data_IF_824879708665
#
_entry.id   IF_824879708665
#
_cell.length_a   1.000
_cell.length_b   1.000
_cell.length_c   1.000
_cell.angle_alpha   90.00
_cell.angle_beta   90.00
_cell.angle_gamma   90.00
#
_symmetry.space_group_name_H-M   'P 1'
#
loop_
_entity.id
_entity.type
_entity.pdbx_description
1 polymer ?
#
# COMPACT_ATOMS: atom_id res chain seq x y z
N UNK A 1 15.64 -22.03 64.71
CA UNK A 1 15.41 -20.75 65.69
C UNK A 1 14.47 -20.31 64.61
N UNK A 2 13.12 -20.00 65.06
CA UNK A 2 11.95 -19.68 64.20
C UNK A 2 12.12 -17.78 64.22
N UNK A 3 11.61 -17.33 62.40
CA UNK A 3 10.95 -15.87 62.38
C UNK A 3 10.21 -16.53 60.95
N UNK A 4 9.17 -16.19 60.73
CA UNK A 4 8.19 -15.09 61.08
C UNK A 4 6.91 -15.56 60.27
N UNK A 5 5.55 -15.66 60.63
CA UNK A 5 4.12 -15.25 60.34
C UNK A 5 3.83 -14.19 59.76
N UNK A 6 3.24 -14.61 58.74
CA UNK A 6 1.76 -14.10 57.51
C UNK A 6 1.06 -14.26 58.62
N UNK A 7 0.20 -13.07 59.25
CA UNK A 7 -1.15 -13.10 59.42
C UNK A 7 -2.09 -13.04 57.84
N UNK A 8 -3.31 -13.36 57.92
CA UNK A 8 -4.24 -13.28 57.21
C UNK A 8 -5.43 -11.67 57.28
N UNK A 9 -5.76 -11.13 56.65
CA UNK A 9 -7.29 -11.83 56.85
C UNK A 9 -8.16 -11.87 55.42
N UNK A 10 -8.99 -12.24 54.52
CA UNK A 10 -10.04 -12.81 55.38
C UNK A 10 -11.11 -13.15 54.35
N UNK A 11 -11.93 -14.10 54.17
CA UNK A 11 -13.75 -14.23 54.23
C UNK A 11 -14.35 -12.88 53.89
N UNK A 12 -15.57 -13.31 53.18
CA UNK A 12 -16.42 -14.06 52.24
C UNK A 12 -17.11 -13.89 51.51
N UNK A 13 -17.91 -15.11 50.55
CA UNK A 13 -18.63 -15.38 49.73
C UNK A 13 -19.24 -14.12 48.82
N UNK A 14 -19.23 -14.82 47.50
CA UNK A 14 -20.28 -16.08 47.24
C UNK A 14 -21.52 -15.46 47.01
N UNK A 15 -22.54 -16.48 45.90
CA UNK A 15 -24.01 -16.43 45.44
C UNK A 15 -24.46 -15.33 44.50
N UNK A 16 -24.82 -15.47 43.06
CA UNK A 16 -25.27 -14.76 42.16
C UNK A 16 -25.62 -15.40 40.89
N UNK A 17 -25.81 -16.92 40.76
CA UNK A 17 -26.13 -17.97 39.84
C UNK A 17 -27.44 -17.64 39.39
N UNK A 18 -27.88 -16.79 37.87
CA UNK A 18 -29.16 -17.82 37.13
C UNK A 18 -30.40 -17.40 37.39
N UNK A 19 -31.16 -16.77 36.23
CA UNK A 19 -32.43 -17.04 35.64
C UNK A 19 -32.64 -15.73 34.62
N UNK A 20 -32.41 -16.89 33.28
CA UNK A 20 -33.26 -17.76 32.61
C UNK A 20 -34.61 -17.55 32.95
N UNK A 21 -34.92 -17.15 31.74
CA UNK A 21 -36.45 -17.54 31.23
C UNK A 21 -36.92 -16.66 30.06
N UNK A 22 -36.89 -16.28 28.71
CA UNK A 22 -37.98 -17.11 27.86
C UNK A 22 -39.01 -16.66 27.73
N UNK A 23 -39.28 -15.67 26.60
CA UNK A 23 -40.38 -15.86 25.54
C UNK A 23 -39.61 -15.46 24.46
N UNK A 24 -40.12 -16.12 23.67
CA UNK A 24 -41.06 -16.44 22.81
C UNK A 24 -41.71 -15.37 21.62
N UNK A 25 -41.51 -15.53 20.53
CA UNK A 25 -42.24 -15.99 19.60
C UNK A 25 -43.65 -15.14 19.50
N UNK A 26 -42.75 -13.70 18.71
CA UNK A 26 -44.43 -13.35 17.75
C UNK A 26 -43.70 -12.60 16.54
N UNK A 27 -43.78 -13.81 15.15
CA UNK A 27 -44.93 -13.52 14.42
C UNK A 27 -44.95 -11.83 14.31
N UNK A 28 -44.13 -11.61 13.14
CA UNK A 28 -44.49 -9.93 12.75
C UNK A 28 -44.39 -10.25 11.08
N UNK A 29 -45.24 -11.25 10.81
CA UNK A 29 -45.93 -11.23 9.43
C UNK A 29 -46.86 -10.27 9.26
N UNK A 30 -46.12 -8.36 8.86
CA UNK A 30 -46.66 -6.97 8.45
C UNK A 30 -46.50 -6.93 7.07
N UNK A 31 -47.07 -7.01 6.41
CA UNK A 31 -47.53 -6.25 4.93
C UNK A 31 -46.41 -5.80 4.41
N UNK A 32 -45.78 -6.22 3.22
CA UNK A 32 -45.47 -5.40 2.10
C UNK A 32 -46.87 -5.12 1.43
N UNK A 33 -47.34 -4.38 1.97
CA UNK A 33 -48.04 -3.21 1.26
C UNK A 33 -47.46 -2.68 -0.09
N UNK A 34 -48.49 -2.77 -1.24
CA UNK A 34 -47.47 -2.17 -2.41
C UNK A 34 -47.99 -0.73 -2.38
N UNK A 35 -46.69 -0.23 -2.86
CA UNK A 35 -46.59 1.46 -3.00
C UNK A 35 -47.39 1.51 -4.55
N UNK A 36 -48.48 1.15 -4.47
CA UNK A 36 -49.24 1.47 -5.62
C UNK A 36 -48.69 3.45 -6.29
N UNK A 37 -48.70 2.75 -7.58
CA UNK A 37 -48.51 4.04 -8.73
C UNK A 37 -48.48 5.73 -7.94
N UNK A 38 -47.35 6.76 -7.77
CA UNK A 38 -47.34 7.31 -8.06
C UNK A 38 -46.14 8.04 -8.28
N UNK A 39 -45.69 8.78 -9.59
CA UNK A 39 -44.66 8.87 -10.65
C UNK A 39 -44.65 8.48 -11.74
N UNK A 40 -45.36 7.96 -12.61
CA UNK A 40 -45.26 7.15 -14.04
C UNK A 40 -46.00 8.59 -14.58
N UNK A 41 -46.18 9.55 -14.08
CA UNK A 41 -46.64 10.33 -15.06
C UNK A 41 -45.61 11.90 -15.25
N UNK A 42 -44.58 11.05 -15.85
CA UNK A 42 -43.86 12.34 -16.72
C UNK A 42 -42.60 11.35 -17.99
N UNK A 43 -41.96 10.06 -18.27
CA UNK A 43 -41.35 9.72 -19.04
C UNK A 43 -42.02 9.64 -20.50
N UNK A 44 -43.02 9.85 -20.34
CA UNK A 44 -44.38 9.58 -21.95
C UNK A 44 -44.42 10.95 -21.87
N UNK A 45 -45.04 12.11 -21.06
CA UNK A 45 -44.69 13.58 -21.23
C UNK A 45 -43.42 14.38 -22.49
N UNK A 46 -42.15 13.73 -21.72
CA UNK A 46 -40.95 13.84 -22.47
C UNK A 46 -40.80 13.45 -23.74
N UNK A 47 -41.02 11.88 -23.90
CA UNK A 47 -41.27 11.36 -25.02
C UNK A 47 -42.32 12.06 -25.77
N UNK A 48 -43.53 12.51 -25.54
CA UNK A 48 -44.59 13.35 -26.35
C UNK A 48 -43.75 14.65 -26.71
N UNK A 49 -42.87 15.29 -25.82
CA UNK A 49 -42.77 16.74 -26.64
C UNK A 49 -41.77 16.27 -27.57
N UNK A 50 -40.59 15.29 -26.89
CA UNK A 50 -39.41 15.70 -28.24
C UNK A 50 -40.18 14.31 -29.47
N UNK A 51 -41.42 13.80 -29.55
CA UNK A 51 -42.19 13.69 -30.75
C UNK A 51 -42.41 15.19 -31.35
N UNK A 52 -42.98 15.53 -30.78
CA UNK A 52 -43.81 17.38 -31.29
C UNK A 52 -42.95 17.97 -31.87
N UNK A 53 -41.80 18.53 -31.20
CA UNK A 53 -40.50 19.22 -31.49
C UNK A 53 -39.87 18.31 -32.98
N UNK A 54 -40.11 17.50 -32.52
CA UNK A 54 -38.87 16.70 -34.20
C UNK A 54 -40.12 16.71 -35.12
N UNK A 55 -41.73 17.87 -35.39
CA UNK A 55 -42.25 17.77 -36.32
C UNK A 55 -41.65 18.99 -37.89
N UNK A 56 -41.32 19.74 -37.24
CA UNK A 56 -40.50 21.12 -37.90
C UNK A 56 -39.21 21.04 -38.11
N UNK A 57 -38.70 19.39 -38.84
CA UNK A 57 -37.49 19.69 -39.36
C UNK A 57 -37.30 18.48 -40.18
N UNK A 58 -38.27 18.67 -41.29
CA UNK A 58 -38.05 17.85 -42.56
C UNK A 58 -36.93 18.02 -43.70
N UNK A 59 -35.90 17.80 -42.87
CA UNK A 59 -34.69 17.14 -43.93
C UNK A 59 -34.54 15.74 -43.67
N UNK A 60 -34.52 14.86 -44.28
CA UNK A 60 -34.21 13.33 -44.14
C UNK A 60 -32.74 13.16 -43.21
N UNK A 61 -32.31 13.98 -42.67
CA UNK A 61 -30.65 13.41 -41.65
C UNK A 61 -31.49 12.08 -41.53
N UNK A 62 -30.38 11.10 -42.50
CA UNK A 62 -30.55 9.76 -41.86
C UNK A 62 -29.29 9.89 -40.66
N UNK A 63 -29.40 9.13 -40.07
CA UNK A 63 -28.03 8.97 -38.95
C UNK A 63 -26.98 8.32 -39.55
N UNK A 64 -25.57 9.15 -39.27
CA UNK A 64 -24.51 8.74 -40.08
C UNK A 64 -24.39 7.56 -38.86
N UNK A 65 -24.08 6.13 -40.10
CA UNK A 65 -23.80 4.88 -40.20
C UNK A 65 -22.42 5.12 -39.08
N UNK A 66 -21.47 5.41 -39.15
CA UNK A 66 -20.70 5.13 -38.29
C UNK A 66 -20.79 5.88 -36.49
N UNK A 67 -21.73 6.72 -36.50
CA UNK A 67 -22.90 6.89 -34.91
C UNK A 67 -23.26 6.00 -34.59
N UNK A 68 -24.18 4.73 -35.18
CA UNK A 68 -24.31 3.59 -34.84
C UNK A 68 -23.63 2.80 -34.55
N UNK A 69 -22.99 2.91 -35.61
CA UNK A 69 -21.99 1.38 -34.93
C UNK A 69 -21.14 1.85 -33.72
N UNK A 70 -20.42 3.02 -33.73
CA UNK A 70 -19.83 3.52 -32.16
C UNK A 70 -21.15 2.98 -31.13
N UNK A 71 -21.96 3.59 -31.28
CA UNK A 71 -23.00 3.33 -30.21
C UNK A 71 -23.19 2.02 -29.45
N UNK A 72 -22.82 1.16 -30.69
CA UNK A 72 -23.38 -0.56 -30.73
C UNK A 72 -21.62 -0.80 -30.23
N UNK A 73 -20.56 -0.46 -30.80
CA UNK A 73 -19.35 -1.10 -29.86
C UNK A 73 -19.57 -0.07 -28.48
N UNK A 74 -19.83 0.48 -28.02
CA UNK A 74 -19.98 1.67 -26.60
C UNK A 74 -21.07 0.68 -25.59
N UNK A 75 -21.90 -0.10 -26.08
CA UNK A 75 -22.52 -0.78 -25.73
C UNK A 75 -21.88 -2.21 -25.04
N UNK A 76 -21.49 -2.68 -25.80
CA UNK A 76 -20.71 -3.70 -26.26
C UNK A 76 -19.53 -3.52 -24.55
N UNK A 77 -18.65 -2.83 -25.27
CA UNK A 77 -17.59 -2.42 -24.15
C UNK A 77 -18.25 -2.28 -22.77
N UNK A 78 -19.19 -1.19 -22.63
CA UNK A 78 -19.88 -1.41 -20.76
C UNK A 78 -20.43 -2.44 -20.63
N UNK A 79 -21.07 -3.13 -21.60
CA UNK A 79 -21.58 -4.70 -21.44
C UNK A 79 -20.09 -5.89 -21.03
N UNK A 80 -19.32 -5.68 -21.53
CA UNK A 80 -18.12 -6.75 -21.12
C UNK A 80 -16.98 -5.93 -20.03
N UNK A 81 -17.29 -4.42 -19.83
CA UNK A 81 -17.11 -3.82 -18.44
C UNK A 81 -17.44 -4.33 -17.23
N UNK A 82 -18.99 -4.35 -17.03
CA UNK A 82 -20.28 -4.87 -16.36
C UNK A 82 -19.57 -6.47 -15.93
N UNK A 83 -19.38 -7.29 -16.77
CA UNK A 83 -18.93 -8.75 -16.93
C UNK A 83 -17.87 -8.71 -16.06
N UNK A 84 -16.55 -7.98 -16.03
CA UNK A 84 -15.75 -8.52 -15.64
C UNK A 84 -15.56 -7.55 -14.31
N UNK A 85 -16.03 -6.60 -14.27
CA UNK A 85 -16.28 -6.09 -12.72
C UNK A 85 -17.00 -7.15 -11.96
N UNK A 86 -18.50 -7.43 -12.16
CA UNK A 86 -18.75 -8.59 -11.49
C UNK A 86 -17.91 -9.60 -11.05
N UNK A 87 -16.63 -10.56 -12.33
CA UNK A 87 -15.81 -10.99 -12.23
C UNK A 87 -15.11 -10.99 -10.93
N UNK A 88 -14.51 -9.44 -11.19
CA UNK A 88 -13.52 -9.06 -9.91
C UNK A 88 -14.06 -9.15 -8.60
N UNK A 89 -15.74 -8.75 -7.98
CA UNK A 89 -15.92 -8.83 -7.00
C UNK A 89 -16.15 -9.54 -6.30
N UNK A 90 -16.70 -11.18 -7.33
CA UNK A 90 -16.93 -12.23 -6.93
C UNK A 90 -15.58 -13.18 -6.35
N UNK A 91 -14.44 -12.20 -7.23
CA UNK A 91 -13.31 -13.33 -6.94
C UNK A 91 -12.61 -12.63 -5.75
N UNK A 92 -12.81 -11.05 -5.67
CA UNK A 92 -12.42 -10.49 -4.01
C UNK A 92 -13.54 -11.24 -2.97
N UNK A 93 -15.01 -11.39 -2.87
CA UNK A 93 -15.62 -11.96 -2.25
C UNK A 93 -15.13 -13.27 -1.77
N UNK A 94 -14.89 -14.71 -2.61
CA UNK A 94 -14.26 -15.43 -2.46
C UNK A 94 -12.79 -15.49 -2.27
N UNK A 95 -12.10 -14.85 -2.22
CA UNK A 95 -10.89 -14.76 -1.14
C UNK A 95 -10.93 -13.96 -0.05
N UNK A 96 -11.85 -13.24 0.35
CA UNK A 96 -12.11 -13.01 1.78
C UNK A 96 -13.06 -13.97 2.18
N UNK A 97 -13.82 -14.81 1.46
CA UNK A 97 -14.20 -16.05 2.51
C UNK A 97 -13.73 -17.13 2.89
N UNK A 98 -12.84 -17.12 1.95
CA UNK A 98 -11.65 -18.40 2.31
C UNK A 98 -10.81 -17.87 3.28
N UNK A 99 -10.45 -16.41 3.34
CA UNK A 99 -9.38 -16.02 4.17
C UNK A 99 -9.50 -16.14 5.59
N UNK A 100 -11.34 -15.65 5.97
CA UNK A 100 -12.02 -15.72 7.05
C UNK A 100 -12.78 -17.20 7.76
N UNK A 101 -12.48 -18.25 6.69
CA UNK A 101 -12.58 -19.52 7.08
C UNK A 101 -11.07 -20.43 7.67
N UNK A 102 -10.42 -19.79 7.03
CA UNK A 102 -9.18 -20.49 7.39
C UNK A 102 -8.31 -19.96 8.42
N UNK A 103 -8.93 -18.19 8.90
CA UNK A 103 -7.99 -17.84 10.19
C UNK A 103 -9.32 -18.31 11.07
N UNK A 104 -10.32 -18.71 11.22
CA UNK A 104 -10.86 -19.74 12.06
C UNK A 104 -10.45 -21.05 12.45
N UNK A 105 -9.80 -21.78 11.52
CA UNK A 105 -9.59 -23.17 11.44
C UNK A 105 -8.04 -23.08 11.75
N UNK A 106 -7.14 -21.95 11.81
CA UNK A 106 -5.98 -21.77 11.70
C UNK A 106 -5.74 -21.42 13.98
N UNK A 107 -6.47 -20.23 14.10
CA UNK A 107 -7.28 -20.48 15.44
C UNK A 107 -7.44 -21.51 16.19
N UNK A 108 -8.23 -21.70 15.63
CA UNK A 108 -8.76 -22.75 16.70
C UNK A 108 -7.71 -24.30 16.55
N UNK A 109 -6.66 -24.57 15.71
CA UNK A 109 -5.52 -25.44 15.70
C UNK A 109 -4.56 -24.46 16.44
N UNK A 110 -4.09 -23.40 16.36
CA UNK A 110 -3.48 -22.54 17.21
C UNK A 110 -3.66 -22.79 18.91
N UNK A 111 -4.96 -22.70 19.13
CA UNK A 111 -5.31 -22.64 20.43
C UNK A 111 -5.09 -24.15 21.02
N UNK A 112 -5.32 -25.29 19.99
CA UNK A 112 -5.01 -26.85 20.66
C UNK A 112 -3.59 -27.00 20.76
N UNK A 113 -2.57 -26.63 20.04
CA UNK A 113 -1.38 -26.59 19.57
C UNK A 113 -0.51 -25.54 20.07
N UNK A 114 -0.85 -24.70 21.39
CA UNK A 114 0.15 -23.53 21.66
C UNK A 114 1.56 -23.49 21.87
N UNK A 115 1.26 -24.17 22.99
CA UNK A 115 2.66 -24.81 23.76
C UNK A 115 3.97 -25.20 22.89
N UNK A 116 3.16 -26.23 21.43
CA UNK A 116 4.58 -26.64 20.74
C UNK A 116 4.97 -25.58 19.44
N UNK A 117 3.77 -24.53 19.39
CA UNK A 117 4.02 -23.85 18.73
C UNK A 117 4.58 -23.02 18.70
N UNK A 118 4.25 -22.11 20.26
CA UNK A 118 5.63 -20.97 21.13
C UNK A 118 7.11 -21.44 21.15
N UNK A 119 7.17 -23.28 21.48
CA UNK A 119 8.29 -23.68 21.67
C UNK A 119 9.35 -23.91 20.09
N UNK A 120 8.20 -24.16 18.99
CA UNK A 120 9.05 -23.46 17.68
C UNK A 120 9.52 -22.16 17.59
N UNK A 121 8.41 -21.41 17.70
CA UNK A 121 8.30 -19.89 17.99
C UNK A 121 9.88 -19.87 18.40
N UNK A 122 9.95 -20.12 19.83
CA UNK A 122 11.17 -19.64 20.47
C UNK A 122 12.45 -20.35 19.97
N UNK A 123 12.41 -21.05 19.32
CA UNK A 123 13.10 -22.02 18.64
C UNK A 123 13.67 -21.13 17.42
N UNK A 124 12.84 -21.26 16.65
CA UNK A 124 13.41 -20.08 15.71
C UNK A 124 13.83 -18.30 15.78
N UNK A 125 13.23 -18.36 16.88
CA UNK A 125 13.64 -16.85 17.14
C UNK A 125 14.84 -16.83 17.60
N UNK A 126 15.27 -17.69 18.30
CA UNK A 126 16.51 -18.28 19.35
C UNK A 126 17.91 -18.42 17.92
N UNK A 127 17.36 -19.09 16.76
CA UNK A 127 17.77 -19.42 15.40
C UNK A 127 18.36 -18.26 15.09
N UNK A 128 17.78 -17.12 14.77
CA UNK A 128 17.43 -15.71 14.07
C UNK A 128 18.60 -14.68 14.75
N UNK A 129 18.70 -15.01 15.73
CA UNK A 129 19.10 -14.07 17.01
C UNK A 129 20.27 -14.70 16.98
N UNK A 130 20.78 -15.71 16.80
CA UNK A 130 21.97 -16.65 16.49
C UNK A 130 23.08 -15.40 15.32
N UNK A 131 22.05 -15.73 14.18
CA UNK A 131 22.33 -15.61 13.05
C UNK A 131 22.82 -13.92 13.04
N UNK A 132 21.86 -12.94 13.84
CA UNK A 132 22.54 -11.78 13.95
C UNK A 132 23.46 -11.62 14.80
N UNK A 133 23.56 -11.87 15.79
CA UNK A 133 25.06 -11.90 16.82
C UNK A 133 26.05 -12.41 16.04
N UNK A 134 26.13 -13.54 15.26
CA UNK A 134 27.07 -13.80 14.72
C UNK A 134 27.62 -12.81 13.39
N UNK A 135 26.46 -12.18 12.86
CA UNK A 135 27.29 -11.08 11.65
C UNK A 135 27.89 -9.95 12.59
N UNK A 136 27.26 -9.76 13.61
CA UNK A 136 27.55 -8.53 14.57
C UNK A 136 29.13 -8.88 14.62
N UNK A 137 29.41 -9.82 15.17
CA UNK A 137 30.40 -10.57 16.04
C UNK A 137 31.74 -10.30 14.36
N UNK A 138 31.49 -10.68 13.41
CA UNK A 138 32.07 -11.07 12.52
C UNK A 138 32.46 -9.33 12.59
N UNK A 139 31.36 -8.51 12.06
CA UNK A 139 31.42 -6.88 12.05
C UNK A 139 32.55 -6.87 12.81
N UNK A 140 32.45 -6.72 14.19
CA UNK A 140 33.50 -6.57 14.82
C UNK A 140 34.79 -6.70 15.00
N UNK A 141 34.89 -8.29 14.70
CA UNK A 141 36.20 -8.49 14.84
C UNK A 141 36.93 -7.91 13.59
N UNK A 142 36.63 -7.96 12.34
CA UNK A 142 36.91 -7.28 11.20
C UNK A 142 37.10 -6.03 11.36
N UNK A 143 36.67 -4.89 12.15
CA UNK A 143 36.97 -3.62 12.67
C UNK A 143 37.95 -3.46 13.92
N UNK A 144 37.73 -4.70 14.65
CA UNK A 144 39.12 -5.27 15.61
C UNK A 144 40.73 -4.94 14.90
N UNK A 145 40.80 -6.38 13.79
CA UNK A 145 41.17 -5.88 13.17
C UNK A 145 42.25 -5.00 12.44
N UNK A 146 41.16 -4.03 11.89
CA UNK A 146 42.27 -3.05 11.19
C UNK A 146 42.06 -1.73 12.50
N UNK A 147 41.29 -1.55 13.34
CA UNK A 147 41.94 -1.04 14.68
C UNK A 147 43.46 -0.94 14.72
N UNK A 148 43.56 -2.72 15.14
CA UNK A 148 44.73 -2.94 15.84
C UNK A 148 45.90 -3.21 14.62
N UNK A 149 46.02 -2.53 13.50
CA UNK A 149 46.87 -2.40 12.72
C UNK A 149 46.94 -1.08 12.60
N UNK A 150 45.97 -0.20 12.90
CA UNK A 150 46.51 1.36 12.91
C UNK A 150 46.80 1.53 14.14
N UNK A 151 46.60 1.03 15.06
CA UNK A 151 47.60 1.00 16.30
C UNK A 151 48.93 0.93 15.98
N UNK A 152 49.18 -0.72 15.12
CA UNK A 152 50.78 -1.52 15.19
C UNK A 152 51.44 0.15 14.06
N UNK A 153 50.84 0.25 13.60
CA UNK A 153 51.35 1.19 11.99
C UNK A 153 51.37 2.74 12.81
N UNK A 154 50.86 2.86 13.51
CA UNK A 154 50.97 4.26 14.33
C UNK A 154 52.08 4.34 15.82
N UNK A 155 52.02 2.99 16.22
CA UNK A 155 53.20 2.99 17.06
C UNK A 155 54.73 2.56 15.93
N UNK A 156 54.69 2.09 15.16
CA UNK A 156 55.74 2.18 14.44
C UNK A 156 56.02 3.08 13.89
N UNK A 157 55.65 4.46 13.30
CA UNK A 157 55.21 5.51 12.69
C UNK A 157 56.16 6.11 13.87
N UNK A 158 56.24 5.73 15.26
CA UNK A 158 56.20 6.58 16.42
C UNK A 158 57.92 6.68 16.53
N UNK A 159 57.91 4.83 16.55
CA UNK A 159 59.82 4.52 16.11
C UNK A 159 60.62 5.09 15.20
N UNK A 160 59.78 4.56 14.09
CA UNK A 160 60.72 5.17 13.05
C UNK A 160 61.25 6.70 13.22
N UNK A 161 60.35 7.58 13.73
CA UNK A 161 60.74 9.12 13.99
C UNK A 161 61.40 9.21 15.57
N UNK A 162 61.45 8.28 16.15
CA UNK A 162 62.44 8.17 17.39
C UNK A 162 63.76 8.43 16.58
N UNK A 163 64.10 7.35 15.85
CA UNK A 163 65.41 7.01 15.18
C UNK A 163 65.45 8.06 13.98
N UNK A 164 64.61 8.76 13.36
CA UNK A 164 64.94 10.37 12.98
C UNK A 164 65.59 11.12 13.52
N UNK A 165 65.08 11.40 14.95
CA UNK A 165 65.60 12.28 15.71
C UNK A 165 67.03 11.96 16.17
N UNK A 166 67.75 11.09 15.75
CA UNK A 166 68.48 10.95 16.20
C UNK A 166 69.71 10.89 15.32
N UNK A 167 69.24 11.08 13.71
CA UNK A 167 69.71 11.32 13.10
C UNK A 167 69.74 12.86 12.30
N UNK A 168 69.05 13.29 12.16
CA UNK A 168 68.49 14.93 12.48
C UNK A 168 69.68 15.87 12.37
N UNK A 169 70.19 16.69 11.58
CA UNK A 169 71.11 17.75 11.75
C UNK A 169 70.58 18.42 12.96
N UNK A 170 71.46 18.98 13.76
CA UNK A 170 71.33 19.80 15.09
C UNK A 170 70.95 21.40 14.56
N UNK A 171 71.15 21.86 13.35
CA UNK A 171 70.75 23.26 12.44
C UNK A 171 69.36 23.48 11.73
N UNK A 172 68.69 22.29 11.43
CA UNK A 172 67.66 22.38 11.23
C UNK A 172 66.59 22.82 11.68
N UNK A 173 66.27 23.83 11.99
CA UNK A 173 65.15 24.31 13.28
C UNK A 173 63.86 23.63 12.81
N UNK A 174 63.20 24.62 11.74
CA UNK A 174 62.11 24.05 10.73
C UNK A 174 61.81 22.88 10.85
N UNK A 175 62.54 21.79 11.06
CA UNK A 175 62.94 20.57 10.48
C UNK A 175 62.19 19.72 12.29
N UNK A 176 63.28 20.14 13.16
CA UNK A 176 62.56 19.94 14.50
C UNK A 176 61.38 20.46 14.87
N UNK A 177 60.61 21.40 14.56
CA UNK A 177 59.12 22.13 15.15
C UNK A 177 58.44 20.95 14.02
N UNK A 178 58.48 20.81 13.08
CA UNK A 178 57.38 19.86 11.64
C UNK A 178 57.58 18.36 12.76
N UNK A 179 58.77 18.36 13.15
CA UNK A 179 58.86 16.41 13.63
C UNK A 179 57.92 16.93 14.96
N UNK A 180 57.66 18.20 15.95
CA UNK A 180 56.95 18.44 17.42
C UNK A 180 55.62 18.00 16.60
N UNK A 181 55.18 18.46 15.73
CA UNK A 181 53.90 18.28 15.48
C UNK A 181 53.37 16.95 14.70
N UNK A 182 54.04 16.57 13.83
CA UNK A 182 54.02 15.21 13.31
C UNK A 182 53.94 14.02 14.85
N UNK A 183 55.17 14.15 15.87
CA UNK A 183 54.75 13.07 16.73
C UNK A 183 53.57 13.56 17.68
N UNK A 184 52.88 14.54 17.89
CA UNK A 184 51.84 14.82 18.53
C UNK A 184 50.98 14.57 17.77
N UNK A 185 50.38 14.69 16.71
CA UNK A 185 49.45 13.84 15.63
C UNK A 185 49.66 12.63 15.69
N UNK A 186 51.13 11.71 15.76
CA UNK A 186 50.98 10.04 15.35
C UNK A 186 50.73 9.68 17.07
N UNK A 187 50.55 10.53 18.24
CA UNK A 187 50.40 9.97 19.54
C UNK A 187 48.64 10.11 19.33
N UNK A 188 48.37 11.33 18.87
CA UNK A 188 46.87 11.29 18.89
C UNK A 188 46.01 10.26 18.08
N UNK A 189 46.67 9.75 17.09
CA UNK A 189 46.24 8.78 16.54
C UNK A 189 46.25 7.63 16.85
N UNK A 190 47.85 6.94 17.95
CA UNK A 190 47.98 6.00 18.75
C UNK A 190 46.33 5.67 19.90
N UNK A 191 46.56 6.62 20.34
CA UNK A 191 45.71 6.93 21.53
C UNK A 191 44.04 7.27 20.94
N UNK A 192 43.84 7.40 20.19
CA UNK A 192 42.52 7.10 19.38
C UNK A 192 42.02 5.86 19.10
N UNK A 193 43.70 5.16 18.38
CA UNK A 193 43.59 3.52 17.89
C UNK A 193 43.21 2.52 18.90
N UNK A 194 44.30 2.84 19.92
CA UNK A 194 44.16 2.05 21.17
C UNK A 194 42.94 2.10 21.85
N UNK A 195 42.02 3.40 21.71
CA UNK A 195 40.79 3.71 22.42
C UNK A 195 39.76 3.02 21.90
N UNK A 196 39.64 3.08 20.69
CA UNK A 196 39.05 1.97 19.06
C UNK A 196 39.25 0.26 19.98
N UNK A 197 40.42 -0.07 19.57
CA UNK A 197 40.80 -1.49 20.14
C UNK A 197 40.36 -1.75 21.52
N UNK A 198 40.27 -1.09 22.51
CA UNK A 198 39.76 -1.35 23.73
C UNK A 198 38.17 -1.12 23.25
N UNK A 199 37.66 -0.86 23.16
CA UNK A 199 36.42 -0.55 23.08
C UNK A 199 35.50 -1.73 22.16
N UNK A 200 35.96 -2.42 20.64
CA UNK A 200 36.01 -3.25 20.01
C UNK A 200 36.40 -4.40 20.61
N UNK A 201 37.26 -4.62 21.44
CA UNK A 201 37.55 -6.00 22.33
C UNK A 201 36.53 -6.23 23.19
N UNK A 202 35.78 -5.23 23.68
CA UNK A 202 35.11 -5.05 24.54
C UNK A 202 33.09 -6.04 24.11
N UNK A 203 33.13 -4.97 23.21
CA UNK A 203 32.21 -5.54 22.47
C UNK A 203 32.00 -6.69 21.54
N UNK A 204 33.33 -7.14 20.93
CA UNK A 204 33.91 -8.67 20.41
C UNK A 204 33.29 -9.50 21.50
N UNK A 205 33.71 -9.32 22.88
CA UNK A 205 33.91 -10.22 23.85
C UNK A 205 32.13 -10.84 24.39
N UNK A 206 31.30 -9.71 24.34
CA UNK A 206 30.26 -9.40 24.61
C UNK A 206 29.30 -10.50 23.73
N UNK A 207 29.34 -9.77 21.85
CA UNK A 207 28.91 -10.99 21.08
C UNK A 207 29.13 -12.16 20.93
N UNK A 208 30.42 -12.61 21.34
CA UNK A 208 31.15 -13.95 21.05
C UNK A 208 30.30 -14.92 22.40
N UNK A 209 30.34 -13.94 23.55
CA UNK A 209 29.42 -14.83 24.97
C UNK A 209 28.25 -14.86 24.38
N UNK A 210 27.56 -13.57 23.69
CA UNK A 210 26.13 -14.34 23.76
C UNK A 210 25.95 -15.30 22.70
N UNK A 211 26.36 -15.21 21.13
CA UNK A 211 26.34 -16.34 20.49
C UNK A 211 26.35 -17.62 20.77
N UNK A 212 27.71 -17.65 22.17
CA UNK A 212 27.76 -18.82 22.73
C UNK A 212 26.41 -19.34 23.55
N UNK A 213 25.83 -18.68 24.37
CA UNK A 213 24.58 -18.69 25.20
C UNK A 213 23.46 -19.23 24.21
N UNK A 214 23.44 -18.23 22.94
CA UNK A 214 21.43 -18.71 22.48
C UNK A 214 22.36 -19.67 21.78
N UNK A 215 23.19 -20.15 21.24
CA UNK A 215 23.59 -21.73 20.38
C UNK A 215 23.40 -22.53 21.75
N UNK A 216 24.33 -22.30 23.30
CA UNK A 216 23.95 -23.71 23.83
C UNK A 216 22.42 -23.48 24.20
N UNK A 217 21.55 -22.58 24.30
CA UNK A 217 19.78 -22.69 24.48
C UNK A 217 19.24 -23.18 22.90
N UNK A 218 19.83 -23.04 21.95
CA UNK A 218 19.50 -23.66 20.70
C UNK A 218 19.06 -25.39 20.58
N UNK A 219 20.48 -25.59 21.05
CA UNK A 219 20.93 -26.93 21.36
C UNK A 219 20.46 -27.72 22.21
N UNK A 220 20.46 -26.92 23.80
CA UNK A 220 19.33 -27.63 24.48
C UNK A 220 17.76 -27.98 24.84
N UNK A 221 17.26 -26.94 23.52
CA UNK A 221 16.09 -26.99 23.00
C UNK A 221 15.80 -28.39 21.97
N UNK A 222 16.91 -28.55 21.26
CA UNK A 222 16.79 -28.88 19.60
C UNK A 222 16.43 -30.52 20.25
N UNK A 223 17.23 -31.47 21.62
CA UNK A 223 16.61 -32.37 22.07
C UNK A 223 14.76 -32.97 21.90
N UNK A 224 13.85 -31.71 22.35
CA UNK A 224 12.56 -31.97 21.87
C UNK A 224 11.92 -31.35 20.93
N UNK A 225 12.60 -30.45 20.40
CA UNK A 225 12.09 -29.56 19.12
C UNK A 225 11.61 -30.47 17.59
N UNK A 226 12.00 -31.68 18.09
CA UNK A 226 11.08 -32.69 17.08
C UNK A 226 9.74 -33.20 17.37
N UNK A 227 9.53 -33.51 18.33
CA UNK A 227 8.38 -34.06 19.24
C UNK A 227 7.64 -32.66 18.88
N UNK A 228 8.15 -31.24 19.21
CA UNK A 228 7.39 -30.51 18.89
C UNK A 228 6.80 -30.14 17.59
N UNK A 229 7.78 -30.37 17.20
CA UNK A 229 7.38 -30.26 14.87
C UNK A 229 6.05 -31.79 14.84
N UNK A 230 6.65 -32.41 15.49
CA UNK A 230 5.57 -33.23 15.08
C UNK A 230 4.05 -33.43 15.53
N UNK A 231 3.87 -32.81 16.91
CA UNK A 231 2.71 -32.56 17.62
C UNK A 231 2.08 -31.07 16.81
N UNK A 232 2.42 -29.94 16.33
CA UNK A 232 2.53 -29.21 15.53
C UNK A 232 2.16 -28.85 14.29
N UNK A 233 2.67 -29.86 13.67
CA UNK A 233 2.18 -30.78 12.33
C UNK A 233 0.80 -29.94 11.54
N UNK A 234 -0.52 -30.71 12.43
CA UNK A 234 -1.86 -30.19 12.02
C UNK A 234 -1.44 -28.11 11.61
N UNK A 235 -1.78 -27.62 12.50
CA UNK A 235 -1.50 -26.65 12.38
C UNK A 235 -0.31 -26.13 11.37
N UNK A 236 0.97 -26.34 10.93
CA UNK A 236 1.82 -26.23 10.20
C UNK A 236 1.05 -26.60 8.87
N UNK A 237 0.65 -27.60 8.37
CA UNK A 237 0.26 -28.01 7.19
C UNK A 237 -0.41 -27.26 6.69
N UNK A 238 -1.94 -26.77 7.74
CA UNK A 238 -2.89 -26.04 6.83
C UNK A 238 -2.37 -24.24 6.74
N UNK A 239 -1.33 -24.29 7.84
CA UNK A 239 -0.73 -22.65 7.67
C UNK A 239 -0.05 -22.86 6.05
N UNK A 240 0.61 -23.69 5.94
CA UNK A 240 1.07 -23.92 4.50
C UNK A 240 0.15 -23.77 3.26
N UNK A 241 -0.19 -24.92 3.65
CA UNK A 241 -1.53 -25.18 2.18
C UNK A 241 -2.50 -23.75 2.51
N UNK A 242 -2.47 -22.69 3.25
CA UNK A 242 -3.54 -21.41 3.33
C UNK A 242 -2.73 -20.32 2.40
N UNK A 243 -1.55 -20.30 2.99
CA UNK A 243 -0.61 -19.37 2.27
C UNK A 243 -0.17 -19.59 0.68
N UNK A 244 0.08 -20.90 0.16
CA UNK A 244 -0.01 -20.61 -1.06
C UNK A 244 -1.64 -20.94 -1.88
N UNK A 245 -2.65 -21.41 -1.45
CA UNK A 245 -4.00 -21.09 -1.96
C UNK A 245 -4.23 -19.46 -2.05
N UNK A 246 -3.62 -18.72 -0.84
CA UNK A 246 -3.80 -17.65 -0.86
C UNK A 246 -3.44 -16.67 -1.88
N UNK A 247 -1.94 -17.15 -1.95
CA UNK A 247 -1.10 -16.73 -3.17
C UNK A 247 -1.51 -17.40 -4.56
N UNK A 248 -2.06 -18.25 -4.66
CA UNK A 248 -3.23 -18.49 -5.97
C UNK A 248 -4.15 -17.62 -6.38
N UNK A 249 -4.90 -17.45 -5.50
CA UNK A 249 -6.05 -16.40 -5.18
C UNK A 249 -5.81 -15.16 -5.24
N UNK A 250 -4.89 -14.55 -4.62
CA UNK A 250 -4.60 -13.45 -4.76
C UNK A 250 -3.94 -13.09 -6.55
N UNK A 251 -3.30 -13.73 -7.26
CA UNK A 251 -2.47 -13.93 -8.42
C UNK A 251 -3.85 -13.85 -8.94
N UNK A 252 -4.76 -14.66 -8.86
CA UNK A 252 -6.23 -14.62 -9.83
C UNK A 252 -6.60 -13.39 -9.59
N UNK A 253 -6.99 -12.79 -8.46
CA UNK A 253 -7.61 -11.39 -8.24
C UNK A 253 -6.78 -10.30 -9.14
N UNK A 254 -5.92 -10.04 -9.00
CA UNK A 254 -4.85 -9.25 -9.57
C UNK A 254 -5.08 -9.19 -11.88
N UNK A 255 -5.08 -10.50 -12.20
CA UNK A 255 -5.46 -10.70 -13.39
C UNK A 255 -7.04 -10.34 -13.72
N UNK A 256 -7.52 -11.07 -12.82
CA UNK A 256 -9.31 -10.48 -12.89
C UNK A 256 -9.28 -8.83 -12.86
N UNK A 257 -8.47 -8.04 -12.31
CA UNK A 257 -8.15 -6.66 -11.93
C UNK A 257 -8.02 -6.08 -13.20
N UNK A 258 -6.78 -6.52 -13.94
CA UNK A 258 -6.24 -6.30 -15.16
C UNK A 258 -7.31 -6.09 -16.37
N UNK A 259 -7.92 -6.89 -16.18
CA UNK A 259 -9.06 -7.40 -17.18
C UNK A 259 -9.90 -6.11 -16.93
N UNK A 260 -10.61 -5.93 -15.70
CA UNK A 260 -11.58 -5.16 -15.57
C UNK A 260 -10.82 -3.79 -16.24
N UNK A 261 -9.79 -3.37 -15.79
CA UNK A 261 -9.38 -1.95 -16.23
C UNK A 261 -9.44 -2.45 -17.42
N UNK A 262 -8.45 -3.39 -18.58
CA UNK A 262 -8.87 -2.84 -19.61
C UNK A 262 -10.16 -2.88 -20.36
N UNK A 263 -11.14 -3.64 -19.93
CA UNK A 263 -12.96 -3.38 -20.62
C UNK A 263 -13.45 -1.80 -20.19
N UNK A 264 -12.60 -1.86 -18.84
CA UNK A 264 -12.87 0.40 -18.55
C UNK A 264 -12.40 1.21 -20.12
N UNK A 265 -10.84 0.97 -20.19
CA UNK A 265 -10.20 1.19 -21.23
C UNK A 265 -11.15 1.72 -22.35
N UNK A 266 -11.67 0.30 -22.61
CA UNK A 266 -12.38 0.59 -23.95
C UNK A 266 -13.45 0.89 -24.02
N UNK A 267 -14.23 1.07 -22.57
CA UNK A 267 -15.42 2.25 -22.90
C UNK A 267 -14.94 3.48 -23.11
N UNK A 268 -14.04 3.77 -22.38
CA UNK A 268 -13.67 5.48 -22.27
C UNK A 268 -12.44 5.75 -23.96
N UNK A 269 -12.35 4.40 -24.42
CA UNK A 269 -11.98 4.74 -25.62
C UNK A 269 -13.10 4.47 -26.99
N UNK A 270 -14.26 4.28 -26.70
CA UNK A 270 -15.55 4.29 -27.54
C UNK A 270 -16.37 5.48 -27.15
N UNK A 271 -16.35 5.96 -25.35
CA UNK A 271 -16.51 7.15 -25.85
C UNK A 271 -16.07 8.48 -26.67
N UNK A 272 -14.49 8.22 -26.60
CA UNK A 272 -13.52 8.99 -27.25
C UNK A 272 -13.92 9.35 -28.98
N UNK A 273 -14.51 8.47 -29.39
CA UNK A 273 -14.58 8.29 -30.83
C UNK A 273 -16.11 8.35 -30.79
N UNK A 274 -17.18 8.15 -30.46
CA UNK A 274 -18.43 8.89 -29.94
C UNK A 274 -18.00 10.32 -30.15
N UNK A 275 -17.39 10.77 -28.85
CA UNK A 275 -17.00 12.50 -29.47
C UNK A 275 -16.12 12.68 -30.57
N UNK A 276 -15.23 12.25 -30.91
CA UNK A 276 -14.17 12.89 -32.16
C UNK A 276 -15.56 13.09 -33.53
N UNK A 277 -16.80 11.76 -33.70
CA UNK A 277 -17.62 11.76 -34.69
C UNK A 277 -18.33 12.92 -34.38
N UNK A 278 -18.99 13.31 -33.26
CA UNK A 278 -19.96 14.07 -33.21
C UNK A 278 -18.95 15.54 -33.47
N UNK A 279 -17.85 16.21 -33.03
CA UNK A 279 -16.87 17.06 -33.22
C UNK A 279 -16.87 16.99 -35.44
N UNK A 280 -16.80 16.11 -35.36
CA UNK A 280 -16.46 15.81 -36.63
C UNK A 280 -18.08 16.58 -37.77
N UNK A 281 -19.00 15.72 -37.60
CA UNK A 281 -20.26 16.45 -37.58
C UNK A 281 -20.71 17.65 -37.51
N UNK A 282 -20.19 18.27 -36.08
CA UNK A 282 -20.38 19.73 -36.08
C UNK A 282 -19.71 20.74 -36.73
N UNK A 283 -18.32 20.12 -37.01
CA UNK A 283 -17.58 21.05 -38.20
C UNK A 283 -17.53 20.76 -39.23
N UNK A 284 -18.74 19.92 -40.19
CA UNK A 284 -19.28 20.14 -41.67
C UNK A 284 -20.00 20.85 -41.62
N UNK A 285 -21.11 20.66 -40.40
CA UNK A 285 -21.99 22.16 -40.36
C UNK A 285 -21.48 23.56 -40.54
N UNK A 286 -20.87 23.33 -39.51
CA UNK A 286 -19.99 25.02 -39.63
C UNK A 286 -19.24 25.10 -41.16
N UNK A 287 -19.10 24.12 -41.74
CA UNK A 287 -18.34 24.30 -43.04
C UNK A 287 -19.49 24.78 -43.84
N UNK A 288 -20.37 23.68 -43.56
CA UNK A 288 -21.63 24.06 -44.68
C UNK A 288 -22.45 25.25 -45.24
N UNK A 289 -22.70 25.44 -43.63
CA UNK A 289 -23.44 27.13 -43.39
C UNK A 289 -22.69 28.20 -43.35
N UNK A 290 -21.16 28.19 -43.19
CA UNK A 290 -20.41 29.33 -43.55
C UNK A 290 -20.66 29.31 -45.30
N UNK A 291 -20.39 28.39 -46.31
CA UNK A 291 -20.34 28.01 -47.47
C UNK A 291 -21.55 28.60 -48.38
N UNK A 292 -22.54 29.07 -47.39
CA UNK A 292 -24.08 29.49 -47.78
C UNK A 292 -24.29 30.99 -47.73
N UNK A 293 -23.02 31.27 -46.86
CA UNK A 293 -23.07 32.42 -46.75
C UNK A 293 -22.27 33.49 -47.60
N UNK A 294 -21.58 32.66 -48.10
CA UNK A 294 -20.69 33.39 -49.10
C UNK A 294 -21.35 33.92 -50.71
N UNK A 295 -22.37 33.04 -51.09
CA UNK A 295 -23.15 33.36 -52.63
C UNK A 295 -23.90 34.02 -52.06
N UNK A 296 -24.26 35.21 -51.29
CA UNK A 296 -25.76 35.57 -51.11
C UNK A 296 -25.40 37.24 -51.00
N UNK A 297 -24.35 37.80 -51.35
CA UNK A 297 -24.54 39.06 -51.07
C UNK A 297 -23.95 39.84 -52.62
N UNK A 298 -24.86 39.76 -53.42
CA UNK A 298 -25.14 40.95 -54.48
C UNK A 298 -26.85 41.57 -54.12
N UNK A 299 -26.93 42.92 -53.73
CA UNK A 299 -27.47 43.72 -54.15
C UNK A 299 -29.11 43.91 -53.62
N UNK A 300 -28.98 45.10 -52.94
CA UNK A 300 -30.44 46.51 -52.89
C UNK A 300 -31.48 46.49 -51.97
N UNK A 301 -31.09 47.42 -51.31
CA UNK A 301 -31.55 48.16 -51.03
C UNK A 301 -33.12 48.57 -50.81
N UNK A 302 -33.94 48.90 -49.55
CA UNK A 302 -35.33 49.47 -49.49
C UNK A 302 -34.97 49.92 -47.71
N UNK A 303 -35.47 51.48 -47.80
CA UNK A 303 -35.01 52.42 -47.06
C UNK A 303 -36.64 52.32 -46.22
N UNK A 304 -36.62 53.16 -44.97
CA UNK A 304 -37.36 53.56 -43.77
C UNK A 304 -38.03 53.01 -43.10
N UNK A 305 -37.99 52.59 -41.94
CA UNK A 305 -38.51 53.68 -40.59
C UNK A 305 -39.40 52.90 -39.84
N UNK A 306 -38.61 53.20 -38.31
CA UNK A 306 -39.22 53.32 -37.10
C UNK A 306 -39.81 52.49 -36.28
N UNK A 307 -39.17 52.02 -35.09
CA UNK A 307 -39.62 52.59 -33.87
C UNK A 307 -38.32 51.48 -32.55
N UNK A 308 -38.57 52.50 -31.59
CA UNK A 308 -37.50 51.95 -30.52
C UNK A 308 -37.54 51.21 -29.35
N UNK A 309 -36.30 50.48 -28.98
CA UNK A 309 -36.14 49.47 -27.90
C UNK A 309 -36.73 50.05 -26.96
N UNK A 310 -36.89 48.59 -25.64
CA UNK A 310 -36.42 48.70 -24.76
C UNK A 310 -35.41 47.97 -23.80
N UNK A 311 -35.06 48.26 -22.95
CA UNK A 311 -32.90 48.32 -22.70
C UNK A 311 -32.72 47.06 -21.48
N UNK A 312 -31.58 46.73 -21.85
CA UNK A 312 -30.97 46.79 -20.43
C UNK A 312 -31.60 45.70 -19.12
N UNK A 313 -30.93 44.80 -19.43
CA UNK A 313 -30.92 43.24 -18.33
C UNK A 313 -29.57 42.46 -18.54
N UNK A 314 -28.16 42.99 -18.03
CA UNK A 314 -27.82 43.24 -16.85
C UNK A 314 -27.01 41.56 -16.73
N UNK A 315 -25.57 41.89 -16.90
CA UNK A 315 -24.61 41.10 -15.93
C UNK A 315 -24.96 39.75 -15.14
N UNK A 316 -25.01 38.39 -15.02
CA UNK A 316 -25.20 37.62 -14.04
C UNK A 316 -23.94 36.38 -14.60
N UNK A 317 -22.63 36.57 -14.27
CA UNK A 317 -21.51 35.74 -13.89
C UNK A 317 -22.04 35.07 -13.05
N UNK A 318 -22.01 33.49 -12.37
CA UNK A 318 -21.59 33.24 -11.34
C UNK A 318 -20.05 32.24 -11.82
N UNK A 319 -18.99 32.67 -11.53
CA UNK A 319 -18.59 32.22 -10.78
C UNK A 319 -18.04 30.43 -10.55
N UNK A 320 -16.90 29.96 -10.61
CA UNK A 320 -16.14 28.89 -11.02
C UNK A 320 -16.40 28.18 -9.32
N UNK A 321 -16.86 27.10 -9.61
CA UNK A 321 -16.68 26.17 -8.46
C UNK A 321 -14.79 25.61 -9.07
N UNK A 322 -13.91 25.86 -8.33
CA UNK A 322 -13.14 25.38 -8.35
C UNK A 322 -13.55 23.92 -7.23
N UNK A 323 -13.38 22.47 -7.57
CA UNK A 323 -13.57 21.45 -6.48
C UNK A 323 -11.87 21.27 -6.38
N UNK A 324 -11.34 21.49 -5.73
CA UNK A 324 -10.37 20.86 -4.76
C UNK A 324 -10.54 19.64 -4.78
N UNK A 325 -10.51 18.37 -5.59
CA UNK A 325 -10.09 17.17 -5.01
C UNK A 325 -8.67 16.65 -4.59
N UNK A 326 -8.65 17.69 -3.34
CA UNK A 326 -7.89 16.58 -2.72
C UNK A 326 -7.98 15.61 -1.77
N UNK A 327 -7.70 14.28 -2.28
CA UNK A 327 -8.46 12.58 -2.04
C UNK A 327 -7.00 11.60 -2.42
N UNK A 328 -6.26 11.42 -1.70
CA UNK A 328 -5.21 10.60 -0.79
C UNK A 328 -4.84 9.11 -2.17
N UNK A 329 -3.57 9.61 -2.13
CA UNK A 329 -2.64 8.50 -2.13
C UNK A 329 -2.95 7.18 -1.10
N UNK A 330 -2.86 5.97 -1.49
CA UNK A 330 -2.42 5.32 -0.75
C UNK A 330 -1.14 4.87 -0.28
N UNK A 331 -0.54 4.85 0.65
CA UNK A 331 0.92 4.81 0.74
C UNK A 331 1.29 3.36 0.60
N UNK A 332 2.11 3.10 -0.19
CA UNK A 332 3.16 1.75 -0.32
C UNK A 332 3.78 1.47 1.05
N UNK A 333 3.01 1.02 1.62
CA UNK A 333 3.74 0.10 2.75
C UNK A 333 4.81 -1.16 2.20
N UNK A 334 5.84 -1.31 2.28
CA UNK A 334 6.88 -2.25 1.94
C UNK A 334 6.62 -2.95 3.25
N UNK A 335 6.78 -3.85 2.83
CA UNK A 335 7.19 -5.52 3.95
C UNK A 335 8.08 -5.95 3.07
#
# INVERSE_FOLDING_TARGET
>A
MCSSECGEPGHCSDAGRSRLSQQQHDEDSTRVSPNQNEGNEDVTAWRASLVEESAYCNEEETLDERVEGALLALNEAIAQNNAMQASYTNAAQTLYELQRAAESELEDLKHRHWLWIDEIATFESNKREIKVAAAELSRISHALLVASEEEATADEALGVQKQLRETMSRDDADGWEAMKVVKQQLRARRDSARARVSKLSSEQRHYSNEVSRLTEKVLSMSYNIGSAFENALPFLSVKQSYIEKQQEQHLELVQQLERAEEAKARVRDAMRTLEEISMEIHEQRRRKDSSRSSDGADADDCDASFTDPPPNCAERSPAGSSVDVTGHQPALLAS
#
